data_IF_139394514736
#
_entry.id   IF_139394514736
#
_cell.length_a   1.000
_cell.length_b   1.000
_cell.length_c   1.000
_cell.angle_alpha   90.00
_cell.angle_beta   90.00
_cell.angle_gamma   90.00
#
_symmetry.space_group_name_H-M   'P 1'
#
loop_
_entity.id
_entity.type
_entity.pdbx_description
1 polymer ?
#
# COMPACT_ATOMS: atom_id res chain seq x y z
N UNK A 1 8.91 2.49 10.34
CA UNK A 1 8.27 1.12 9.32
C UNK A 1 7.35 1.69 7.75
N UNK A 2 6.73 2.37 8.01
CA UNK A 2 5.45 2.76 7.02
C UNK A 2 6.61 2.97 5.30
N UNK A 3 7.57 4.42 5.81
CA UNK A 3 8.76 4.51 4.28
C UNK A 3 8.98 3.20 3.68
N UNK A 4 9.50 2.18 4.72
CA UNK A 4 10.19 1.46 4.51
C UNK A 4 9.17 -0.01 3.40
N UNK A 5 8.25 -0.02 4.16
CA UNK A 5 6.86 -0.55 3.77
C UNK A 5 6.53 -0.08 2.50
N UNK A 6 6.33 1.07 2.02
CA UNK A 6 6.48 1.17 0.81
C UNK A 6 7.07 1.07 0.01
N UNK A 7 8.35 1.50 -0.28
CA UNK A 7 9.74 1.11 -0.86
C UNK A 7 9.39 -0.23 -1.51
N UNK A 8 9.62 -1.13 0.09
CA UNK A 8 9.65 -2.47 -0.37
C UNK A 8 7.99 -3.07 -1.08
N UNK A 9 6.87 -2.67 -0.97
CA UNK A 9 5.70 -3.15 -1.27
C UNK A 9 5.80 -2.38 -2.79
N UNK A 10 6.08 -1.77 -2.93
CA UNK A 10 6.43 -1.15 -4.45
C UNK A 10 6.82 -1.39 -5.87
N UNK A 11 8.21 -2.12 -5.37
CA UNK A 11 9.20 -2.79 -6.21
C UNK A 11 9.09 -4.48 -5.50
N UNK A 12 8.40 -5.42 -6.05
CA UNK A 12 8.03 -5.60 -7.68
C UNK A 12 6.28 -5.20 -8.03
N UNK A 13 6.00 -4.56 -7.33
CA UNK A 13 4.44 -4.39 -7.42
C UNK A 13 3.37 -5.04 -7.19
N UNK A 14 3.38 -6.33 -6.30
CA UNK A 14 2.82 -7.73 -6.09
C UNK A 14 1.39 -7.16 -5.67
N UNK A 15 1.20 -5.86 -4.94
CA UNK A 15 -0.10 -5.04 -4.18
C UNK A 15 -0.77 -4.76 -5.55
N UNK A 16 -0.08 -4.05 -6.33
CA UNK A 16 -0.62 -3.38 -7.88
C UNK A 16 -1.20 -4.32 -8.66
N UNK A 17 -0.11 -5.71 -8.99
CA UNK A 17 -0.61 -6.56 -10.18
C UNK A 17 -2.08 -7.38 -8.80
N UNK A 18 -1.81 -7.50 -8.34
CA UNK A 18 -3.25 -8.37 -7.49
C UNK A 18 -4.34 -7.51 -7.21
N UNK A 19 -4.40 -6.48 -6.84
CA UNK A 19 -5.09 -5.31 -7.31
C UNK A 19 -6.11 -5.34 -8.57
N UNK A 20 -5.32 -5.41 -9.82
CA UNK A 20 -5.57 -5.38 -10.94
C UNK A 20 -6.27 -6.81 -11.69
N UNK A 21 -6.34 -7.87 -10.69
CA UNK A 21 -6.63 -9.40 -11.04
C UNK A 21 -7.94 -9.10 -10.08
N UNK A 22 -7.94 -8.86 -8.91
CA UNK A 22 -9.55 -8.99 -7.77
C UNK A 22 -10.42 -8.50 -8.56
N UNK A 23 -10.34 -7.04 -9.11
CA UNK A 23 -11.32 -6.33 -9.82
C UNK A 23 -11.48 -7.03 -10.65
N UNK A 24 -10.18 -7.55 -11.98
CA UNK A 24 -10.92 -8.83 -13.06
C UNK A 24 -11.61 -9.52 -12.47
N UNK A 25 -11.27 -10.42 -11.71
CA UNK A 25 -12.21 -11.55 -11.36
C UNK A 25 -13.84 -11.28 -10.70
N UNK A 26 -14.06 -10.09 -9.74
CA UNK A 26 -14.46 -9.34 -9.25
C UNK A 26 -15.73 -9.04 -10.55
N UNK A 27 -15.29 -8.42 -11.24
CA UNK A 27 -16.05 -7.96 -12.84
C UNK A 27 -16.39 -9.11 -13.48
N UNK A 28 -16.27 -10.29 -13.83
CA UNK A 28 -16.35 -11.40 -14.19
C UNK A 28 -17.04 -12.61 -13.35
N UNK A 29 -17.66 -11.88 -11.94
CA UNK A 29 -18.87 -12.99 -11.50
C UNK A 29 -17.67 -13.80 -11.11
N UNK A 30 -16.44 -14.39 -11.03
CA UNK A 30 -15.78 -15.11 -10.38
C UNK A 30 -15.31 -15.29 -8.93
N UNK A 31 -16.15 -14.16 -8.73
CA UNK A 31 -15.82 -13.83 -6.73
C UNK A 31 -17.52 -13.92 -6.42
N UNK A 32 -17.93 -14.19 -5.02
CA UNK A 32 -18.73 -14.00 -4.69
C UNK A 32 -19.02 -12.68 -4.05
N UNK A 33 -19.68 -11.77 -4.44
CA UNK A 33 -20.40 -10.42 -3.35
C UNK A 33 -19.68 -10.04 -1.96
N UNK A 34 -20.09 -11.25 -1.45
CA UNK A 34 -20.27 -11.41 -0.27
C UNK A 34 -18.34 -11.47 0.12
N UNK A 35 -17.70 -12.27 -0.52
CA UNK A 35 -16.47 -12.53 -0.42
C UNK A 35 -15.15 -11.03 -0.79
N UNK A 36 -15.04 -10.69 0.33
CA UNK A 36 -14.19 -9.15 0.17
C UNK A 36 -12.81 -9.62 0.73
N UNK A 37 -11.79 -8.62 -0.07
CA UNK A 37 -10.71 -8.97 0.55
C UNK A 37 -10.59 -7.60 1.50
N UNK A 38 -10.50 -7.18 2.54
CA UNK A 38 -10.91 -6.04 3.24
C UNK A 38 -9.30 -5.33 3.63
N UNK A 39 -8.85 -6.06 3.96
CA UNK A 39 -7.27 -5.31 4.12
C UNK A 39 -6.77 -4.58 2.67
N UNK A 40 -6.92 -5.38 1.60
CA UNK A 40 -6.78 -4.98 -0.22
C UNK A 40 -7.37 -3.32 -0.33
N UNK A 41 -8.96 -3.83 0.08
CA UNK A 41 -10.00 -2.34 0.36
C UNK A 41 -9.70 -1.39 0.94
N UNK A 42 -9.30 -1.52 2.35
CA UNK A 42 -8.71 -0.50 3.22
C UNK A 42 -7.63 0.04 2.94
N UNK A 43 -6.57 -0.57 1.55
CA UNK A 43 -5.51 -0.02 1.53
C UNK A 43 -5.64 0.93 0.34
N UNK A 44 -6.75 0.07 -0.67
CA UNK A 44 -6.76 1.11 -1.96
C UNK A 44 -7.93 2.11 -1.28
N UNK A 45 -8.42 2.21 -0.27
CA UNK A 45 -9.42 3.97 0.51
C UNK A 45 -8.22 4.63 0.67
N UNK A 46 -7.03 4.04 1.29
CA UNK A 46 -5.60 4.95 1.86
C UNK A 46 -5.37 5.39 0.52
N UNK A 47 -4.90 4.52 -0.81
CA UNK A 47 -3.94 4.92 -1.48
C UNK A 47 -4.85 5.96 -2.17
N UNK A 48 -6.22 5.82 -2.84
CA UNK A 48 -7.00 6.27 -3.80
C UNK A 48 -6.60 5.53 -5.38
N UNK A 49 -8.28 5.31 -5.74
CA UNK A 49 -7.67 4.84 -6.82
C UNK A 49 -6.77 4.87 -8.04
N UNK A 50 -6.52 6.22 -8.38
CA UNK A 50 -5.85 6.94 -8.81
C UNK A 50 -4.16 5.75 -8.52
N UNK A 51 -3.87 5.42 -7.91
CA UNK A 51 -2.66 4.78 -7.29
C UNK A 51 -2.53 3.76 -7.86
N UNK A 52 -4.01 2.84 -8.59
CA UNK A 52 -4.20 1.65 -9.23
C UNK A 52 -4.65 1.81 -10.46
N UNK A 53 -5.61 2.76 -10.73
CA UNK A 53 -6.30 2.45 -12.01
C UNK A 53 -5.94 3.78 -13.26
N UNK A 54 -5.45 3.47 -14.16
CA UNK A 54 -5.83 4.16 -15.21
C UNK A 54 -6.93 5.10 -15.46
N UNK A 55 -7.58 6.42 -15.04
CA UNK A 55 -8.65 6.47 -15.54
C UNK A 55 -9.54 6.88 -14.05
N UNK A 56 -8.88 6.63 -12.79
CA UNK A 56 -9.35 6.96 -11.53
C UNK A 56 -10.42 5.43 -11.07
N UNK A 57 -10.63 4.64 -12.11
CA UNK A 57 -11.73 4.19 -11.94
C UNK A 57 -11.26 2.48 -12.29
N UNK A 58 -11.68 0.79 -11.68
CA UNK A 58 -11.43 0.18 -12.59
C UNK A 58 -11.91 0.05 -13.98
N UNK A 59 -11.31 -0.70 -14.93
CA UNK A 59 -11.95 -1.10 -15.62
C UNK A 59 -13.25 -1.98 -15.96
N UNK A 60 -13.63 -1.84 -16.91
CA UNK A 60 -15.13 -2.54 -17.35
C UNK A 60 -15.17 -3.33 -17.97
N UNK A 61 -13.96 -3.65 -18.91
CA UNK A 61 -13.75 -4.94 -19.92
C UNK A 61 -12.77 -5.83 -19.74
N UNK A 62 -12.32 -7.07 -19.97
CA UNK A 62 -11.30 -7.62 -20.06
C UNK A 62 -9.62 -6.99 -21.21
N UNK A 63 -9.82 -6.51 -22.03
CA UNK A 63 -9.14 -5.54 -22.59
C UNK A 63 -8.88 -4.60 -22.00
N UNK A 64 -9.73 -3.70 -21.24
CA UNK A 64 -9.80 -2.64 -20.42
C UNK A 64 -8.58 -2.95 -19.21
N UNK A 65 -8.62 -4.31 -18.45
CA UNK A 65 -7.99 -4.60 -17.27
C UNK A 65 -6.40 -4.98 -18.07
N UNK A 66 -6.11 -5.98 -19.10
CA UNK A 66 -5.10 -5.83 -19.44
C UNK A 66 -4.79 -4.75 -20.02
N UNK A 67 -5.29 -3.54 -20.70
CA UNK A 67 -4.55 -2.31 -20.78
C UNK A 67 -4.14 -1.42 -19.55
N UNK A 68 -4.83 -1.22 -18.45
CA UNK A 68 -4.33 -1.00 -17.08
C UNK A 68 -3.13 -1.25 -16.61
N UNK A 69 -3.21 -3.06 -16.43
CA UNK A 69 -1.96 -3.47 -16.07
C UNK A 69 -0.87 -2.98 -16.82
N UNK A 70 -0.81 -3.40 -17.99
CA UNK A 70 0.45 -3.19 -18.82
C UNK A 70 0.95 -1.58 -18.82
N UNK A 71 0.00 -0.67 -19.05
CA UNK A 71 0.63 0.70 -18.45
C UNK A 71 0.79 1.24 -17.39
N UNK A 72 0.31 1.05 -16.42
CA UNK A 72 0.41 0.33 -14.77
C UNK A 72 1.75 0.01 -14.79
N UNK A 73 2.45 -1.18 -15.29
CA UNK A 73 3.69 -1.58 -15.70
C UNK A 73 4.21 -0.57 -16.09
N UNK A 74 3.83 0.21 -16.67
CA UNK A 74 4.89 1.77 -17.63
C UNK A 74 4.91 1.21 -19.11
N UNK A 75 4.70 0.38 -19.70
CA UNK A 75 4.65 0.05 -21.12
C UNK A 75 3.83 1.11 -21.81
N UNK A 76 4.56 1.33 -22.29
CA UNK A 76 4.41 2.57 -23.30
C UNK A 76 2.42 2.12 -24.49
N UNK A 77 2.10 2.86 -24.37
CA UNK A 77 0.96 2.49 -25.69
C UNK A 77 0.83 2.59 -27.07
N UNK A 78 2.26 3.30 -27.24
CA UNK A 78 2.76 2.76 -28.78
C UNK A 78 3.32 1.85 -28.95
N UNK A 79 3.53 0.94 -28.04
CA UNK A 79 4.09 -0.79 -28.07
C UNK A 79 2.95 -1.41 -28.63
N UNK A 80 2.20 -1.16 -28.66
CA UNK A 80 0.46 -1.95 -29.27
C UNK A 80 0.35 -1.78 -30.73
N UNK A 81 1.35 -1.29 -31.09
CA UNK A 81 0.80 -0.95 -33.33
C UNK A 81 1.43 -2.55 -33.36
N UNK A 82 1.31 -3.09 -34.17
CA UNK A 82 2.00 -4.10 -35.16
C UNK A 82 3.77 -3.74 -34.95
N UNK A 83 4.58 -4.50 -34.76
CA UNK A 83 5.56 -3.58 -34.50
C UNK A 83 6.18 -4.63 -35.91
N UNK A 84 6.66 -3.10 -36.84
CA UNK A 84 7.54 -3.46 -37.68
C UNK A 84 8.69 -4.44 -37.93
N UNK A 85 9.17 -4.55 -36.68
CA UNK A 85 10.12 -5.74 -36.72
C UNK A 85 9.84 -7.01 -35.69
N UNK A 86 9.94 -8.56 -36.27
CA UNK A 86 9.71 -9.56 -35.01
C UNK A 86 10.77 -9.42 -34.03
N UNK A 87 10.63 -9.35 -33.15
CA UNK A 87 11.14 -9.48 -31.86
C UNK A 87 11.45 -8.18 -31.15
N UNK A 88 10.55 -7.07 -31.48
CA UNK A 88 11.15 -5.53 -30.84
C UNK A 88 10.15 -5.78 -28.78
N UNK A 89 11.35 -5.82 -28.26
CA UNK A 89 10.56 -5.63 -26.99
C UNK A 89 10.20 -4.29 -26.72
N UNK A 90 8.89 -4.41 -26.15
CA UNK A 90 8.21 -3.27 -25.06
C UNK A 90 9.07 -2.47 -24.61
N UNK A 91 8.98 -0.92 -24.71
CA UNK A 91 10.09 0.18 -24.04
C UNK A 91 8.60 0.05 -22.15
N UNK A 92 9.92 -0.16 -21.64
CA UNK A 92 9.56 0.69 -20.47
C UNK A 92 9.55 1.76 -19.84
N UNK A 93 8.61 2.70 -19.37
CA UNK A 93 8.91 3.77 -18.74
C UNK A 93 8.45 4.31 -17.82
N UNK A 94 10.01 4.48 -17.10
CA UNK A 94 9.39 4.08 -15.23
C UNK A 94 8.89 5.61 -14.98
N UNK A 95 8.90 6.75 -15.51
CA UNK A 95 7.70 7.61 -15.45
C UNK A 95 6.28 7.39 -15.87
N UNK A 96 6.04 6.08 -16.02
CA UNK A 96 4.84 5.84 -16.69
C UNK A 96 4.13 4.58 -15.85
N UNK A 97 5.19 4.32 -14.87
CA UNK A 97 5.32 3.22 -13.91
C UNK A 97 3.88 3.73 -12.62
N UNK A 98 3.02 2.97 -12.62
CA UNK A 98 2.33 3.23 -11.03
C UNK A 98 2.93 3.27 -10.01
N UNK A 99 2.86 4.31 -9.07
CA UNK A 99 3.50 4.06 -8.00
C UNK A 99 2.93 4.36 -6.63
N UNK A 100 2.63 4.10 -5.20
CA UNK A 100 1.69 3.83 -4.28
C UNK A 100 2.47 5.61 -3.70
N UNK A 101 1.69 6.24 -3.12
CA UNK A 101 2.13 7.77 -2.53
C UNK A 101 2.69 7.20 -1.10
N UNK A 102 3.04 7.88 -0.64
CA UNK A 102 4.03 7.85 1.10
C UNK A 102 2.47 8.65 1.92
N UNK A 103 2.06 7.78 2.78
CA UNK A 103 1.26 7.94 3.67
C UNK A 103 2.13 8.52 5.16
N UNK A 104 1.24 9.16 5.94
CA UNK A 104 1.87 9.43 6.92
C UNK A 104 2.79 10.53 6.96
N UNK A 105 2.35 11.78 6.06
CA UNK A 105 3.44 12.15 5.40
C UNK A 105 4.27 13.58 6.26
N UNK A 106 3.36 14.05 7.24
CA UNK A 106 3.46 14.72 8.80
C UNK A 106 4.46 14.37 9.44
N UNK A 107 4.29 13.43 9.66
CA UNK A 107 4.82 12.18 10.39
C UNK A 107 6.09 12.17 9.75
N UNK A 108 6.10 11.52 9.04
CA UNK A 108 7.59 11.03 8.11
C UNK A 108 8.52 12.24 8.09
N UNK A 109 8.05 13.69 7.81
CA UNK A 109 8.70 14.60 8.02
C UNK A 109 9.03 15.00 9.39
N UNK A 110 8.16 15.10 10.19
CA UNK A 110 8.60 14.61 11.19
C UNK A 110 9.73 14.21 12.04
N UNK A 111 9.37 12.93 12.01
CA UNK A 111 10.58 11.66 12.14
C UNK A 111 11.57 11.87 12.18
N UNK A 112 12.41 12.43 11.79
CA UNK A 112 14.23 13.02 11.69
C UNK A 112 14.10 13.55 12.51
N UNK A 113 13.55 13.82 13.82
CA UNK A 113 13.83 14.90 15.02
C UNK A 113 13.40 13.76 15.97
N UNK A 114 12.88 12.59 15.86
CA UNK A 114 12.79 11.82 16.99
C UNK A 114 13.63 10.86 17.13
N UNK A 115 14.49 10.31 15.46
CA UNK A 115 14.98 8.80 15.54
C UNK A 115 16.30 9.08 15.89
N UNK A 116 16.81 10.94 15.24
CA UNK A 116 17.93 11.49 15.22
C UNK A 116 18.48 11.19 16.64
N UNK A 117 19.68 10.17 16.65
CA UNK A 117 20.72 9.94 18.08
C UNK A 117 21.41 10.92 18.33
N UNK A 118 21.76 11.45 19.30
CA UNK A 118 22.63 13.17 19.48
C UNK A 118 23.44 13.42 18.62
N UNK A 119 22.60 15.24 19.01
CA UNK A 119 23.00 15.91 18.38
C UNK A 119 22.91 16.75 17.55
N UNK A 120 22.72 16.27 16.16
CA UNK A 120 21.91 16.65 15.10
C UNK A 120 20.26 17.31 14.76
N UNK A 121 19.26 17.09 15.68
CA UNK A 121 18.47 17.67 15.53
C UNK A 121 18.58 19.01 15.35
N UNK A 122 17.48 19.10 14.02
CA UNK A 122 17.36 20.94 13.28
C UNK A 122 16.37 21.62 14.54
N UNK A 123 16.73 22.90 14.81
CA UNK A 123 16.13 23.44 15.71
C UNK A 123 14.55 23.58 15.29
N UNK A 124 13.55 23.64 16.65
CA UNK A 124 12.30 23.57 16.40
C UNK A 124 12.07 25.00 15.87
N UNK A 125 11.96 25.67 14.78
CA UNK A 125 11.52 26.73 14.67
C UNK A 125 9.86 26.63 14.64
N UNK A 126 9.16 27.77 15.00
CA UNK A 126 8.03 27.75 14.25
C UNK A 126 8.04 27.69 12.84
N UNK A 127 8.36 28.61 11.88
CA UNK A 127 8.88 28.35 10.53
C UNK A 127 9.51 26.84 9.75
N UNK A 128 9.67 25.90 10.47
CA UNK A 128 10.19 24.79 10.46
C UNK A 128 8.47 23.85 10.64
N UNK A 129 7.41 24.07 11.79
CA UNK A 129 6.58 23.15 11.88
C UNK A 129 5.45 23.70 10.70
N UNK A 130 5.40 25.21 10.84
CA UNK A 130 4.45 25.67 9.29
C UNK A 130 4.74 24.89 8.06
N UNK A 131 6.74 24.83 7.85
CA UNK A 131 6.70 24.48 6.91
C UNK A 131 6.18 22.89 6.48
N UNK A 132 6.21 22.13 7.40
CA UNK A 132 6.21 20.83 7.70
C UNK A 132 4.64 20.46 7.37
N UNK A 133 3.92 21.65 8.22
CA UNK A 133 2.08 21.61 7.95
C UNK A 133 1.88 21.87 6.50
N UNK A 134 2.43 22.63 5.97
CA UNK A 134 1.62 23.21 4.59
C UNK A 134 2.72 22.18 3.54
N UNK A 135 4.01 21.23 3.82
CA UNK A 135 4.15 20.31 2.96
C UNK A 135 3.39 19.09 3.07
N UNK A 136 2.75 19.11 4.19
CA UNK A 136 1.41 17.59 4.59
C UNK A 136 0.17 17.65 4.14
N UNK A 137 -0.23 19.14 4.26
CA UNK A 137 -1.33 19.32 3.06
C UNK A 137 -0.85 19.11 1.79
N UNK A 138 -0.25 19.60 1.13
CA UNK A 138 0.22 19.93 0.03
C UNK A 138 0.15 18.16 -0.65
N UNK A 139 1.23 17.56 0.37
CA UNK A 139 1.21 16.14 -0.10
C UNK A 139 0.16 15.30 -0.05
N UNK A 140 -1.05 15.34 0.54
CA UNK A 140 -2.11 15.36 0.93
C UNK A 140 -2.63 15.13 -0.40
N UNK A 141 -3.01 16.05 -1.38
CA UNK A 141 -3.57 16.79 -2.69
C UNK A 141 -2.60 15.77 -3.79
N UNK A 142 -1.67 15.25 -3.49
CA UNK A 142 -0.39 14.53 -4.26
C UNK A 142 -0.99 13.28 -4.53
N UNK A 143 -0.75 12.63 -5.97
CA UNK A 143 -0.98 11.02 -6.44
C UNK A 143 0.77 11.09 -6.06
N UNK A 144 1.01 9.09 -6.02
CA UNK A 144 1.83 9.26 -5.59
C UNK A 144 3.42 8.80 -7.02
N UNK A 145 3.04 10.37 -7.99
CA UNK A 145 3.47 10.41 -8.83
C UNK A 145 4.39 12.09 -8.43
N UNK A 146 3.65 12.75 -7.16
CA UNK A 146 3.47 14.18 -7.11
C UNK A 146 2.91 15.14 -8.19
N UNK A 147 1.59 14.59 -8.67
CA UNK A 147 0.51 15.34 -9.01
C UNK A 147 -0.43 15.63 -8.49
N UNK A 148 -0.72 16.54 -8.83
CA UNK A 148 -2.78 17.14 -8.25
C UNK A 148 -3.45 16.10 -8.95
N UNK A 149 -4.16 15.13 -7.88
CA UNK A 149 -4.99 14.41 -8.00
C UNK A 149 -6.74 15.39 -8.54
N UNK A 150 -7.11 14.60 -9.47
CA UNK A 150 -8.34 15.20 -10.33
C UNK A 150 -9.37 15.86 -9.45
N UNK A 151 -10.00 15.26 -8.38
CA UNK A 151 -11.01 15.39 -7.76
C UNK A 151 -10.51 16.61 -6.69
N UNK A 152 -8.94 16.56 -6.46
CA UNK A 152 -8.43 17.97 -5.47
C UNK A 152 -7.79 18.96 -5.97
N UNK A 153 -8.68 19.55 -7.62
CA UNK A 153 -8.21 20.36 -8.04
C UNK A 153 -8.58 22.00 -7.83
N UNK A 154 -9.47 22.05 -7.15
CA UNK A 154 -10.25 22.77 -6.53
C UNK A 154 -9.89 23.24 -5.15
N UNK A 155 -9.36 22.25 -4.00
CA UNK A 155 -8.88 22.55 -2.89
C UNK A 155 -7.26 23.29 -3.10
N UNK A 156 -6.48 22.77 -4.06
CA UNK A 156 -5.22 22.86 -4.34
C UNK A 156 -4.64 24.53 -4.17
N UNK A 157 -5.60 25.36 -4.85
CA UNK A 157 -5.34 26.68 -4.14
C UNK A 157 -5.45 26.86 -2.79
N UNK A 158 -6.07 26.24 -2.00
CA UNK A 158 -6.85 26.86 -0.75
C UNK A 158 -5.57 26.11 0.19
N UNK A 159 -4.99 24.83 -0.26
CA UNK A 159 -4.00 24.48 0.47
C UNK A 159 -2.70 24.98 -0.14
N UNK A 160 -2.78 25.67 -0.65
CA UNK A 160 -1.14 26.28 -1.07
C UNK A 160 -1.04 27.57 -0.47
N UNK A 161 -2.01 28.19 -0.14
CA UNK A 161 -2.85 29.09 0.80
C UNK A 161 -2.91 28.77 2.51
N UNK A 162 -3.04 27.92 2.33
CA UNK A 162 -2.91 27.24 4.00
C UNK A 162 -1.76 28.42 5.00
N UNK A 163 -2.56 28.96 5.35
CA UNK A 163 -1.60 29.04 7.02
C UNK A 163 -2.20 29.09 8.23
N UNK A 164 -1.77 28.02 9.08
CA UNK A 164 -2.58 28.04 10.70
C UNK A 164 -3.03 29.57 10.64
N UNK A 165 -4.19 29.36 11.45
CA UNK A 165 -4.82 30.46 12.39
C UNK A 165 -4.24 30.97 13.60
N UNK A 166 -3.42 29.92 13.60
CA UNK A 166 -3.03 30.56 14.98
C UNK A 166 -1.66 30.28 15.29
N UNK A 167 -0.57 31.58 14.66
CA UNK A 167 0.79 31.71 14.74
C UNK A 167 1.52 31.51 15.93
N UNK A 168 0.91 31.37 16.75
CA UNK A 168 1.61 31.27 18.21
C UNK A 168 2.19 29.89 18.01
N UNK A 169 3.80 29.96 18.96
CA UNK A 169 4.20 28.59 19.08
C UNK A 169 3.69 27.38 19.32
N UNK A 170 2.19 27.50 20.04
CA UNK A 170 1.53 26.55 21.49
C UNK A 170 0.41 26.10 20.00
N UNK A 171 0.02 27.30 19.31
CA UNK A 171 -0.88 26.66 18.29
C UNK A 171 -0.30 25.79 17.55
N UNK A 172 0.69 25.96 16.71
CA UNK A 172 1.65 25.66 15.82
C UNK A 172 1.88 24.05 16.26
N UNK A 173 1.98 24.05 17.66
CA UNK A 173 2.71 22.54 17.75
C UNK A 173 0.75 21.99 17.75
N UNK A 174 0.45 22.32 18.80
CA UNK A 174 -1.19 21.74 18.67
C UNK A 174 -1.55 21.19 17.33
N UNK A 175 -1.66 22.37 16.27
CA UNK A 175 -1.18 22.31 15.41
C UNK A 175 -1.11 20.66 14.56
N UNK A 176 0.32 20.52 14.62
CA UNK A 176 0.95 19.37 14.29
C UNK A 176 0.40 18.12 14.48
N UNK A 177 0.01 18.14 16.13
CA UNK A 177 0.24 17.31 17.51
C UNK A 177 -1.55 16.30 16.59
N UNK A 178 -2.33 16.65 16.14
CA UNK A 178 -3.80 16.87 15.87
C UNK A 178 -3.29 16.41 14.52
N UNK A 179 -2.26 16.57 13.29
CA UNK A 179 -2.21 15.76 11.80
C UNK A 179 -1.53 14.97 11.72
N UNK A 180 -0.33 15.06 13.24
CA UNK A 180 0.17 13.56 13.14
C UNK A 180 -0.74 12.51 14.26
N UNK A 181 -1.60 12.78 14.65
CA UNK A 181 -2.65 12.16 15.44
C UNK A 181 -3.75 11.32 14.44
N UNK A 182 -4.29 12.22 13.73
CA UNK A 182 -4.81 11.96 12.51
C UNK A 182 -4.39 10.90 11.43
N UNK A 183 -2.74 10.68 11.42
CA UNK A 183 -2.00 10.32 10.74
C UNK A 183 -1.81 8.38 11.56
N UNK A 184 -2.40 8.34 12.41
CA UNK A 184 -2.06 7.15 13.25
C UNK A 184 -2.56 6.12 12.54
N UNK A 185 -4.06 5.77 12.18
CA UNK A 185 -4.55 4.83 10.97
C UNK A 185 -3.41 4.52 10.19
N UNK A 186 -2.38 5.48 9.11
CA UNK A 186 -1.79 5.30 8.30
C UNK A 186 -0.34 4.74 8.40
N UNK A 187 -0.29 5.01 9.68
CA UNK A 187 1.08 4.30 10.33
C UNK A 187 1.33 2.82 10.68
N UNK A 188 -0.01 3.06 11.23
CA UNK A 188 0.01 1.19 11.78
C UNK A 188 -0.73 0.43 11.12
N UNK A 189 -1.13 0.86 9.81
CA UNK A 189 -1.67 -0.34 8.32
C UNK A 189 -0.05 -1.07 8.33
N UNK A 190 -0.42 -2.22 8.54
CA UNK A 190 0.90 -3.11 8.25
C UNK A 190 0.85 -3.74 6.83
N UNK A 191 1.84 -2.49 5.87
CA UNK A 191 1.90 -2.76 4.80
C UNK A 191 2.52 -4.32 4.60
N UNK A 192 3.76 -5.00 5.03
CA UNK A 192 4.34 -5.95 5.18
C UNK A 192 3.29 -6.92 5.16
N UNK A 193 2.82 -6.74 6.25
CA UNK A 193 1.45 -8.19 5.88
C UNK A 193 0.89 -8.40 5.04
N UNK A 194 0.21 -7.65 4.46
CA UNK A 194 -0.34 -7.10 3.38
C UNK A 194 -0.01 -7.50 1.90
N UNK A 195 1.61 -6.84 1.75
CA UNK A 195 2.67 -7.77 0.52
C UNK A 195 3.05 -8.75 0.58
N UNK A 196 3.15 -9.12 1.76
CA UNK A 196 3.51 -11.00 2.11
C UNK A 196 2.17 -11.99 1.60
N UNK A 197 0.83 -11.16 1.77
CA UNK A 197 -0.08 -11.99 1.77
C UNK A 197 -0.26 -11.97 0.01
N UNK A 198 -0.28 -10.89 -0.52
CA UNK A 198 -0.06 -10.81 -2.23
C UNK A 198 0.87 -11.37 -3.02
N UNK A 199 1.89 -11.61 -2.04
CA UNK A 199 2.98 -12.38 -2.22
C UNK A 199 2.74 -13.90 -2.34
N UNK A 200 2.13 -14.40 -1.36
CA UNK A 200 1.65 -15.93 -1.21
C UNK A 200 0.78 -15.88 -2.08
N UNK A 201 -0.21 -15.09 -2.72
CA UNK A 201 -1.39 -15.46 -3.80
C UNK A 201 -0.73 -15.82 -5.05
N UNK A 202 0.60 -14.85 -5.35
CA UNK A 202 1.33 -15.19 -6.70
C UNK A 202 1.99 -16.50 -6.59
N UNK A 203 2.60 -17.08 -5.27
CA UNK A 203 3.29 -18.31 -5.35
C UNK A 203 2.12 -19.32 -5.83
N UNK A 204 1.11 -19.47 -4.88
CA UNK A 204 0.18 -20.37 -5.22
C UNK A 204 -0.34 -20.46 -6.68
N UNK A 205 -0.92 -18.93 -7.43
CA UNK A 205 -1.02 -19.37 -9.09
C UNK A 205 0.14 -19.44 -9.25
N UNK A 206 1.45 -19.38 -9.58
CA UNK A 206 3.13 -20.01 -9.94
C UNK A 206 2.75 -21.41 -10.25
N UNK A 207 2.44 -22.13 -9.03
CA UNK A 207 2.53 -23.24 -8.59
C UNK A 207 1.65 -24.26 -9.22
N UNK A 208 0.42 -23.66 -9.98
CA UNK A 208 -0.86 -23.94 -10.55
C UNK A 208 -0.63 -23.59 -11.74
N UNK A 209 0.25 -22.76 -11.98
CA UNK A 209 0.14 -22.80 -13.45
C UNK A 209 1.34 -23.04 -14.43
N UNK A 210 2.23 -23.43 -13.59
CA UNK A 210 3.55 -24.64 -14.10
C UNK A 210 4.66 -24.15 -15.34
N UNK A 211 4.01 -23.00 -15.88
CA UNK A 211 4.79 -22.59 -17.00
C UNK A 211 4.98 -21.13 -17.48
N UNK A 212 4.76 -20.45 -16.21
CA UNK A 212 4.68 -18.71 -16.27
C UNK A 212 6.15 -18.06 -15.50
N UNK A 213 6.58 -17.50 -15.85
CA UNK A 213 7.65 -16.15 -15.40
C UNK A 213 8.00 -16.69 -14.50
N UNK A 214 9.66 -16.19 -14.09
CA UNK A 214 10.38 -16.35 -12.93
C UNK A 214 9.98 -14.80 -12.18
N UNK A 215 9.45 -13.87 -13.02
CA UNK A 215 8.67 -12.65 -11.91
C UNK A 215 7.39 -12.91 -11.72
N UNK A 216 6.75 -13.33 -10.50
CA UNK A 216 5.29 -13.76 -9.75
C UNK A 216 4.27 -12.43 -10.51
N UNK A 217 5.26 -11.19 -10.45
CA UNK A 217 3.94 -10.06 -10.48
C UNK A 217 3.71 -9.74 -11.83
N UNK A 218 4.13 -10.98 -13.15
CA UNK A 218 4.22 -10.52 -14.31
C UNK A 218 3.27 -11.87 -14.57
N UNK A 219 2.53 -13.16 -14.01
CA UNK A 219 1.56 -14.16 -13.81
C UNK A 219 0.36 -13.41 -13.94
N UNK A 220 -0.23 -12.24 -13.29
CA UNK A 220 -1.34 -11.74 -13.32
C UNK A 220 -1.19 -11.23 -14.76
N UNK A 221 -0.33 -10.45 -15.50
CA UNK A 221 0.36 -9.77 -16.71
C UNK A 221 -0.42 -10.79 -17.93
N UNK A 222 0.22 -12.02 -17.76
CA UNK A 222 -0.07 -12.80 -18.65
C UNK A 222 -2.29 -13.54 -18.51
N UNK A 223 -2.39 -13.75 -17.63
CA UNK A 223 -4.06 -14.21 -16.94
C UNK A 223 -4.90 -12.85 -17.66
N UNK A 224 -4.23 -12.22 -17.93
CA UNK A 224 -5.25 -10.88 -17.87
C UNK A 224 -5.17 -10.45 -19.48
N UNK A 225 -3.79 -10.92 -19.99
CA UNK A 225 -3.92 -10.72 -21.57
C UNK A 225 -4.38 -12.14 -22.30
N UNK A 226 -4.69 -13.66 -21.44
CA UNK A 226 -4.83 -14.38 -22.32
C UNK A 226 -6.71 -13.87 -22.59
N UNK A 227 -6.95 -13.61 -21.27
CA UNK A 227 -8.64 -13.14 -21.09
C UNK A 227 -8.55 -12.11 -21.85
N UNK A 228 -7.84 -11.47 -22.34
CA UNK A 228 -8.25 -10.38 -23.02
C UNK A 228 -7.71 -10.84 -25.08
N UNK A 229 -7.52 -11.69 -25.32
CA UNK A 229 -7.51 -12.98 -26.67
C UNK A 229 -5.42 -12.09 -27.03
N UNK A 230 -4.92 -11.88 -26.04
CA UNK A 230 -3.32 -11.60 -26.31
C UNK A 230 -2.78 -13.04 -25.94
N UNK A 231 -1.58 -12.93 -26.20
CA UNK A 231 -0.53 -14.05 -26.30
C UNK A 231 0.05 -14.05 -25.43
N UNK A 232 0.73 -12.89 -24.82
CA UNK A 232 0.89 -12.05 -23.41
C UNK A 232 1.26 -11.17 -23.70
N UNK A 233 2.03 -10.02 -22.42
CA UNK A 233 2.39 -8.77 -21.72
C UNK A 233 2.62 -7.99 -23.15
N UNK A 234 3.40 -8.83 -24.07
CA UNK A 234 4.05 -8.05 -25.55
C UNK A 234 3.14 -8.09 -26.72
N UNK A 235 2.27 -7.41 -26.38
CA UNK A 235 1.12 -6.82 -27.62
C UNK A 235 1.14 -7.52 -28.89
N UNK A 236 1.12 -8.86 -28.50
CA UNK A 236 1.21 -9.62 -29.98
C UNK A 236 0.25 -10.00 -30.28
N UNK A 237 0.07 -10.19 -31.95
CA UNK A 237 -1.32 -10.44 -32.64
C UNK A 237 -2.56 -11.20 -31.79
N UNK A 238 -3.73 -10.60 -32.10
CA UNK A 238 -5.04 -11.34 -31.21
C UNK A 238 -4.79 -12.81 -31.44
N UNK A 239 -5.13 -13.26 -30.91
CA UNK A 239 -5.80 -14.54 -30.44
C UNK A 239 -6.50 -14.85 -29.91
N UNK A 240 -7.87 -15.98 -29.82
CA UNK A 240 -8.93 -16.58 -29.55
C UNK A 240 -8.47 -16.62 -27.81
N UNK A 241 -9.79 -15.83 -27.41
CA UNK A 241 -9.79 -15.90 -26.05
C UNK A 241 -9.47 -17.06 -25.28
N UNK A 242 -9.21 -16.99 -23.84
CA UNK A 242 -8.50 -18.26 -23.25
C UNK A 242 -8.98 -17.62 -21.88
N UNK A 243 -9.62 -18.52 -21.58
CA UNK A 243 -10.37 -18.17 -19.67
C UNK A 243 -10.09 -19.73 -19.09
N UNK A 244 -9.33 -19.99 -19.65
CA UNK A 244 -8.82 -20.96 -18.02
C UNK A 244 -8.23 -20.25 -17.66
N UNK A 245 -7.09 -19.89 -17.50
CA UNK A 245 -6.33 -19.46 -16.90
C UNK A 245 -7.13 -18.48 -15.66
N UNK A 246 -8.09 -17.71 -16.09
CA UNK A 246 -8.53 -16.50 -15.82
C UNK A 246 -9.66 -17.48 -14.61
N UNK A 247 -10.32 -18.50 -15.08
CA UNK A 247 -10.94 -19.34 -14.41
C UNK A 247 -9.79 -20.09 -12.93
N UNK A 248 -8.94 -20.13 -13.43
CA UNK A 248 -8.41 -21.13 -12.22
C UNK A 248 -7.61 -20.08 -11.31
N UNK A 249 -7.08 -18.45 -12.11
CA UNK A 249 -7.11 -17.84 -10.81
C UNK A 249 -8.33 -17.07 -10.08
N UNK A 250 -9.20 -17.24 -10.44
CA UNK A 250 -10.61 -16.99 -9.57
C UNK A 250 -10.94 -18.21 -8.47
N UNK A 251 -10.59 -19.30 -8.70
CA UNK A 251 -10.53 -20.28 -8.00
C UNK A 251 -9.58 -19.96 -7.20
N UNK A 252 -8.19 -20.05 -7.22
CA UNK A 252 -7.11 -19.69 -6.39
C UNK A 252 -7.21 -18.78 -5.38
N UNK A 253 -7.80 -17.46 -5.72
CA UNK A 253 -7.74 -16.80 -4.93
C UNK A 253 -9.45 -16.72 -4.09
N UNK A 254 -10.24 -17.26 -4.49
CA UNK A 254 -11.65 -17.67 -3.55
C UNK A 254 -11.13 -18.39 -2.69
N UNK A 255 -9.92 -19.75 -2.74
CA UNK A 255 -9.88 -19.88 -1.59
C UNK A 255 -9.05 -19.73 -0.96
N UNK A 256 -8.11 -18.62 -1.05
CA UNK A 256 -7.32 -18.13 -0.25
C UNK A 256 -7.97 -16.69 0.52
N UNK A 257 -9.26 -15.88 -0.07
CA UNK A 257 -9.90 -15.66 0.94
C UNK A 257 -10.96 -16.47 1.94
N UNK A 258 -11.33 -17.24 0.97
CA UNK A 258 -12.09 -18.58 2.07
C UNK A 258 -11.05 -19.18 3.19
N UNK A 259 -9.71 -18.82 2.95
CA UNK A 259 -9.15 -19.19 4.48
C UNK A 259 -8.90 -18.03 5.42
N UNK A 260 -9.17 -17.40 5.14
CA UNK A 260 -9.01 -16.14 5.89
C UNK A 260 -8.18 -14.91 5.47
N UNK A 261 -7.22 -15.07 4.70
CA UNK A 261 -6.23 -14.51 3.99
C UNK A 261 -6.20 -13.14 3.93
N UNK A 262 -7.56 -12.33 3.32
CA UNK A 262 -8.18 -11.03 3.05
C UNK A 262 -8.79 -10.11 4.39
N UNK A 263 -8.27 -10.83 5.50
CA UNK A 263 -8.08 -9.68 6.63
C UNK A 263 -7.35 -9.92 7.53
N UNK A 264 -6.21 -10.29 7.84
CA UNK A 264 -5.28 -10.62 8.45
C UNK A 264 -4.17 -9.68 9.26
N UNK A 265 -4.60 -8.03 8.13
CA UNK A 265 -4.09 -6.98 8.98
C UNK A 265 -4.68 -6.46 9.75
N UNK A 266 -6.39 -6.11 9.68
CA UNK A 266 -7.58 -6.06 10.10
C UNK A 266 -7.38 -6.73 11.61
N UNK A 267 -7.17 -8.44 11.67
CA UNK A 267 -7.21 -9.24 12.65
C UNK A 267 -6.14 -9.01 13.78
N UNK A 268 -4.80 -8.64 13.31
CA UNK A 268 -3.93 -8.22 13.74
C UNK A 268 -3.94 -6.85 14.73
N UNK A 269 -4.41 -5.46 14.38
CA UNK A 269 -4.25 -4.59 14.75
C UNK A 269 -5.73 -4.21 15.79
N UNK A 270 -6.47 -5.10 15.25
CA UNK A 270 -7.78 -5.56 16.83
C UNK A 270 -7.14 -6.52 17.96
N UNK A 271 -6.21 -7.00 17.67
CA UNK A 271 -5.38 -7.61 18.84
C UNK A 271 -4.09 -6.55 19.46
N UNK A 272 -3.91 -5.51 18.83
CA UNK A 272 -2.69 -5.19 19.26
C UNK A 272 -3.90 -4.04 20.00
N UNK A 273 -4.82 -3.18 19.70
CA UNK A 273 -5.50 -2.51 20.59
C UNK A 273 -6.23 -3.27 21.88
N UNK A 274 -6.48 -4.48 22.06
CA UNK A 274 -6.85 -5.17 22.94
C UNK A 274 -5.41 -5.30 23.86
N UNK A 275 -4.21 -5.23 23.71
CA UNK A 275 -3.00 -5.30 24.67
C UNK A 275 -3.27 -3.62 24.87
N UNK A 276 -3.27 -2.69 24.40
CA UNK A 276 -3.14 -1.40 24.44
C UNK A 276 -4.12 -1.03 25.81
N UNK A 277 -5.70 -1.36 25.79
CA UNK A 277 -6.60 -1.31 26.72
C UNK A 277 -6.03 -1.70 28.12
N UNK A 278 -5.42 -3.02 27.84
CA UNK A 278 -5.35 -4.09 28.96
C UNK A 278 -4.22 -2.97 30.13
N UNK A 279 -3.34 -2.21 29.31
CA UNK A 279 -2.31 -1.18 29.78
C UNK A 279 -3.05 -0.24 30.56
N UNK A 280 -4.00 0.29 29.82
CA UNK A 280 -4.73 1.75 30.08
C UNK A 280 -5.55 1.22 31.76
N UNK A 281 -5.95 -0.24 32.14
CA UNK A 281 -6.39 -0.70 33.83
C UNK A 281 -5.25 -0.90 34.72
N UNK A 282 -3.73 -0.33 34.23
CA UNK A 282 -2.98 -0.52 35.53
C UNK A 282 -3.30 0.90 36.29
N UNK A 283 -3.75 0.74 37.28
CA UNK A 283 -3.78 1.92 38.14
C UNK A 283 -2.63 2.83 38.36
N UNK A 284 -1.91 3.69 38.07
CA UNK A 284 -1.02 4.80 38.14
C UNK A 284 -0.72 5.28 39.73
N UNK A 285 -0.01 4.70 39.97
CA UNK A 285 0.04 5.42 42.14
C UNK A 285 1.31 6.33 41.30
N UNK A 286 0.45 8.01 41.39
CA UNK A 286 1.80 9.00 40.83
C UNK A 286 2.84 9.35 41.68
N UNK A 287 3.55 9.54 41.42
CA UNK A 287 4.84 10.92 41.76
C UNK A 287 6.26 9.29 41.81
N UNK A 288 6.55 9.22 41.27
CA UNK A 288 7.74 8.93 40.99
C UNK A 288 8.54 8.68 39.90
N UNK A 289 9.34 9.86 39.06
CA UNK A 289 9.95 9.88 37.71
C UNK A 289 10.76 8.56 37.45
N UNK A 290 11.21 7.35 38.63
CA UNK A 290 11.95 6.78 38.48
C UNK A 290 11.29 5.29 38.30
N UNK A 291 9.48 5.60 38.09
CA UNK A 291 8.92 4.66 37.57
C UNK A 291 8.83 4.18 35.90
N UNK A 292 9.62 5.27 35.27
CA UNK A 292 9.70 4.65 34.03
C UNK A 292 11.05 3.42 33.58
N UNK A 293 12.17 4.03 34.88
CA UNK A 293 13.08 3.09 34.29
C UNK A 293 12.89 1.33 35.25
N UNK A 294 11.65 1.46 36.11
CA UNK A 294 11.51 0.17 36.76
C UNK A 294 10.38 -0.26 35.70
N UNK A 295 9.85 0.04 34.77
CA UNK A 295 9.23 -0.23 34.11
C UNK A 295 9.82 -0.79 32.55
N UNK A 296 10.98 0.12 32.15
CA UNK A 296 11.93 -0.62 31.32
C UNK A 296 12.37 -1.93 31.55
N UNK A 297 12.71 -2.34 32.88
CA UNK A 297 13.40 -3.58 33.65
C UNK A 297 11.99 -4.83 34.06
N UNK A 298 10.57 -4.41 34.36
CA UNK A 298 9.77 -5.18 34.51
C UNK A 298 9.33 -5.73 32.93
N UNK A 299 9.14 -5.21 31.57
CA UNK A 299 8.62 -5.39 30.43
C UNK A 299 10.09 -6.19 30.05
N UNK A 300 11.30 -6.01 30.10
CA UNK A 300 12.78 -6.65 30.12
C UNK A 300 12.92 -8.17 30.76
N UNK A 301 11.93 -8.04 31.95
CA UNK A 301 11.82 -9.35 32.84
C UNK A 301 10.40 -9.94 32.31
N UNK A 302 9.82 -9.79 31.75
CA UNK A 302 8.74 -10.39 31.31
C UNK A 302 9.33 -10.99 30.28
N UNK A 303 9.73 -9.95 28.92
CA UNK A 303 10.29 -10.75 27.54
C UNK A 303 11.23 -11.94 28.00
N UNK A 304 11.79 -12.31 29.47
CA UNK A 304 12.82 -13.40 29.58
C UNK A 304 12.38 -14.53 30.30
N UNK A 305 10.62 -14.65 30.32
CA UNK A 305 9.96 -15.40 31.58
C UNK A 305 9.13 -16.40 30.12
N UNK A 306 9.13 -16.66 28.73
CA UNK A 306 8.93 -17.64 28.21
C UNK A 306 9.33 -18.56 28.45
N UNK A 307 8.51 -19.99 28.96
CA UNK A 307 9.25 -21.84 28.89
C UNK A 307 10.29 -21.92 27.80
N UNK A 308 11.85 -21.80 28.29
CA UNK A 308 12.70 -23.00 28.02
C UNK A 308 12.28 -24.21 28.45
N UNK A 309 12.32 -24.70 26.71
CA UNK A 309 11.95 -26.36 26.79
C UNK A 309 13.01 -26.98 26.87
N UNK A 310 13.69 -28.05 27.81
CA UNK A 310 14.74 -28.16 28.16
C UNK A 310 14.44 -29.70 27.56
N UNK A 311 15.65 -29.57 26.29
CA UNK A 311 15.86 -30.78 25.66
C UNK A 311 16.93 -31.32 25.84
N UNK A 312 16.40 -32.89 25.81
CA UNK A 312 16.98 -34.36 26.46
C UNK A 312 16.58 -35.29 25.30
#
# INVERSE_FOLDING_TARGET
MHYQGVTYAATPGAIMCVTQLYYALRQEGLLPEDLVWEDLDTFISMQGSEAFFVGNQPPTDREGHYKNFIISLGISTSSWAPPKRKNKKANIHAGTRRNMKFMAFTSLKTNNRIVSSAGDQPPSTAEVIQNVLQSGRRHALLDGKGHVRPGMKTKAPEAASFWPDEHTPAGLIRTLAEDINAEVADLDFDIFTLHNKTWDLLQRMRDHTRELYDQLPLIVGYVLATAAGRIDVNAGPPQAQRDDLLLVAGRIMRQFLEEGHGRVVKDLAAKDLNIHKRVEDLEFEDDDPSAINYMKRKIDKQSLTGPICPVQ
#
